data_IF_902448485704
#
_entry.id   IF_902448485704
#
_cell.length_a   1.000
_cell.length_b   1.000
_cell.length_c   1.000
_cell.angle_alpha   90.00
_cell.angle_beta   90.00
_cell.angle_gamma   90.00
#
_symmetry.space_group_name_H-M   'P 1'
#
loop_
_entity.id
_entity.type
_entity.pdbx_description
1 polymer ?
#
# COMPACT_ATOMS: atom_id res chain seq x y z
N UNK A 1 -1.90 16.36 17.93
CA UNK A 1 -2.73 16.40 17.19
C UNK A 1 -4.39 16.42 18.41
N UNK A 2 -4.19 16.83 19.22
CA UNK A 2 -5.06 16.46 19.70
C UNK A 2 -6.65 17.52 19.95
N UNK A 3 -6.92 19.27 19.43
CA UNK A 3 -7.62 19.76 19.72
C UNK A 3 -8.80 19.77 18.59
N UNK A 4 -8.48 19.60 17.20
CA UNK A 4 -8.89 19.25 16.06
C UNK A 4 -9.58 18.35 15.84
N UNK A 5 -8.97 17.11 16.27
CA UNK A 5 -9.60 15.63 15.53
C UNK A 5 -11.21 15.79 16.54
N UNK A 6 -11.51 16.45 17.72
CA UNK A 6 -12.38 16.07 18.29
C UNK A 6 -13.45 16.94 17.35
N UNK A 7 -13.27 17.74 17.15
CA UNK A 7 -14.10 18.24 16.07
C UNK A 7 -14.49 17.46 14.74
N UNK A 8 -13.82 16.69 14.10
CA UNK A 8 -14.12 16.29 12.88
C UNK A 8 -15.11 15.12 13.53
N UNK A 9 -14.65 14.33 14.45
CA UNK A 9 -15.54 12.94 15.04
C UNK A 9 -16.81 13.76 15.36
N UNK A 10 -16.96 14.89 16.20
CA UNK A 10 -18.11 15.69 16.35
C UNK A 10 -18.87 16.13 14.69
N UNK A 11 -18.35 16.34 13.59
CA UNK A 11 -19.16 16.36 12.23
C UNK A 11 -19.69 15.70 11.59
N UNK A 12 -18.57 14.48 11.42
CA UNK A 12 -19.02 13.52 11.19
C UNK A 12 -20.40 12.51 11.66
N UNK A 13 -20.49 12.59 13.24
CA UNK A 13 -21.66 11.97 13.86
C UNK A 13 -22.83 13.32 13.55
N UNK A 14 -22.54 14.33 13.43
CA UNK A 14 -23.84 15.28 13.21
C UNK A 14 -24.06 14.99 11.72
N UNK A 15 -23.57 14.74 10.58
CA UNK A 15 -23.91 14.20 9.37
C UNK A 15 -24.55 12.79 9.66
N UNK A 16 -23.56 12.31 10.07
CA UNK A 16 -24.72 10.82 10.06
C UNK A 16 -26.27 11.47 10.71
N UNK A 17 -26.08 11.57 12.00
CA UNK A 17 -27.54 11.86 12.74
C UNK A 17 -28.54 12.65 11.66
N UNK A 18 -27.85 13.50 10.80
CA UNK A 18 -28.65 14.20 9.27
C UNK A 18 -29.39 13.11 8.55
N UNK A 19 -28.73 12.19 8.38
CA UNK A 19 -28.76 11.29 6.99
C UNK A 19 -29.54 10.48 7.60
N UNK A 20 -29.83 9.86 9.08
CA UNK A 20 -30.90 9.30 10.21
C UNK A 20 -32.53 9.75 9.56
N UNK A 21 -32.38 11.00 9.78
CA UNK A 21 -33.35 11.66 10.25
C UNK A 21 -33.70 12.05 8.78
N UNK A 22 -33.00 12.87 7.22
CA UNK A 22 -33.14 13.31 6.13
C UNK A 22 -33.12 12.13 5.52
N UNK A 23 -32.20 11.28 5.36
CA UNK A 23 -31.58 10.34 4.15
C UNK A 23 -31.71 9.60 4.55
N UNK A 24 -32.77 7.91 5.31
CA UNK A 24 -32.66 6.59 5.83
C UNK A 24 -31.81 6.16 5.24
N UNK A 25 -31.91 5.81 4.24
CA UNK A 25 -31.50 4.91 3.10
C UNK A 25 -30.23 5.19 2.40
N UNK A 26 -29.85 6.49 2.30
CA UNK A 26 -28.79 7.03 1.84
C UNK A 26 -27.47 5.70 2.35
N UNK A 27 -26.55 5.88 1.66
CA UNK A 27 -24.89 5.53 2.18
C UNK A 27 -23.86 6.51 2.22
N UNK A 28 -23.56 6.44 3.66
CA UNK A 28 -22.63 7.31 3.80
C UNK A 28 -20.97 6.65 3.32
N UNK A 29 -20.40 7.60 2.70
CA UNK A 29 -18.77 7.46 2.10
C UNK A 29 -17.80 8.08 2.26
N UNK A 30 -17.03 7.96 3.72
CA UNK A 30 -15.99 8.29 4.46
C UNK A 30 -15.01 8.27 3.63
N UNK A 31 -14.05 9.58 3.29
CA UNK A 31 -12.95 9.54 2.30
C UNK A 31 -11.43 10.55 3.36
N UNK A 32 -12.59 11.29 4.05
CA UNK A 32 -11.62 12.11 4.84
C UNK A 32 -10.95 11.25 5.96
N UNK A 33 -9.64 11.40 6.53
CA UNK A 33 -9.57 10.28 7.40
C UNK A 33 -9.45 11.06 8.80
N UNK A 34 -9.63 10.43 9.88
CA UNK A 34 -8.90 9.10 10.00
C UNK A 34 -10.33 8.07 9.88
N UNK A 35 -9.47 7.42 8.76
CA UNK A 35 -11.54 6.70 8.07
C UNK A 35 -11.69 5.23 8.99
N UNK A 36 -10.75 4.79 9.49
CA UNK A 36 -11.04 3.30 10.08
C UNK A 36 -11.55 4.36 11.32
N UNK A 37 -11.09 4.77 12.16
CA UNK A 37 -11.53 5.83 13.55
C UNK A 37 -13.21 6.01 13.07
N UNK A 38 -13.48 6.68 12.12
CA UNK A 38 -14.66 7.45 11.62
C UNK A 38 -15.75 6.41 11.40
N UNK A 39 -15.43 5.44 10.60
CA UNK A 39 -16.09 4.35 10.21
C UNK A 39 -16.37 3.67 10.60
N UNK A 40 -15.37 3.11 12.26
CA UNK A 40 -15.91 2.28 12.88
C UNK A 40 -16.38 3.08 14.36
N UNK A 41 -17.08 4.47 14.10
CA UNK A 41 -17.63 5.01 15.25
C UNK A 41 -19.05 5.33 14.65
N UNK A 42 -19.38 5.88 13.72
CA UNK A 42 -20.80 5.70 12.48
C UNK A 42 -20.97 4.65 12.56
N UNK A 43 -20.89 3.33 12.09
CA UNK A 43 -21.05 2.05 12.06
C UNK A 43 -21.84 1.67 13.59
N UNK A 44 -20.96 1.90 14.80
CA UNK A 44 -21.32 1.69 16.03
C UNK A 44 -22.34 2.32 16.86
N UNK A 45 -22.27 3.72 16.56
CA UNK A 45 -23.21 4.70 17.09
C UNK A 45 -24.52 5.26 16.45
N UNK A 46 -24.40 4.73 15.26
CA UNK A 46 -25.93 5.35 14.10
C UNK A 46 -26.00 3.71 14.12
N UNK A 47 -27.75 3.47 12.73
CA UNK A 47 -28.09 3.45 12.13
C UNK A 47 -27.64 3.23 10.64
N UNK A 48 -27.13 4.36 10.21
CA UNK A 48 -25.85 4.93 8.83
C UNK A 48 -25.34 3.96 7.99
N UNK A 49 -25.98 3.43 6.92
CA UNK A 49 -24.81 2.86 5.98
C UNK A 49 -23.79 3.28 5.70
N UNK A 50 -22.96 3.02 6.30
CA UNK A 50 -21.35 3.65 5.85
C UNK A 50 -20.33 2.36 4.99
N UNK A 51 -19.16 3.34 4.64
CA UNK A 51 -18.13 2.53 3.82
C UNK A 51 -17.19 3.52 3.49
N UNK A 52 -15.92 3.02 4.49
CA UNK A 52 -14.56 3.93 4.15
C UNK A 52 -14.08 3.59 3.10
N UNK A 53 -13.27 4.70 2.32
CA UNK A 53 -12.72 4.90 0.79
C UNK A 53 -10.92 4.98 0.81
N UNK A 54 -10.29 4.26 1.02
CA UNK A 54 -9.35 4.86 0.34
C UNK A 54 -7.77 4.24 -0.51
N UNK A 55 -7.15 4.73 -0.77
CA UNK A 55 -6.44 4.58 -2.07
C UNK A 55 -4.75 3.95 -1.93
N UNK A 56 -4.95 3.38 -0.58
CA UNK A 56 -3.15 2.84 0.03
C UNK A 56 -3.37 1.47 -0.49
N UNK A 57 -4.19 0.76 -1.42
CA UNK A 57 -4.32 -0.45 -1.80
C UNK A 57 -3.23 -0.62 -3.40
N UNK A 58 -3.26 0.65 -3.74
CA UNK A 58 -2.78 1.19 -4.91
C UNK A 58 -1.35 0.74 -5.07
N UNK A 59 -0.90 0.36 -3.72
CA UNK A 59 0.94 0.42 -3.79
C UNK A 59 1.13 -0.98 -3.69
N UNK A 60 0.45 -2.19 -4.25
CA UNK A 60 0.28 -3.12 -4.90
C UNK A 60 1.21 -3.39 -5.98
N UNK A 61 1.28 -1.89 -6.44
CA UNK A 61 1.91 -1.60 -7.77
C UNK A 61 3.44 -1.74 -7.36
N UNK A 62 3.64 -2.22 -6.18
CA UNK A 62 5.53 -2.57 -6.01
C UNK A 62 5.24 -3.73 -6.41
N UNK A 63 4.40 -5.14 -5.92
CA UNK A 63 4.58 -6.02 -6.14
C UNK A 63 4.68 -6.37 -7.63
N UNK A 64 4.45 -5.84 -8.05
CA UNK A 64 3.77 -6.14 -9.67
C UNK A 64 5.64 -5.54 -10.34
N UNK A 65 6.04 -4.41 -9.53
CA UNK A 65 7.52 -4.21 -10.63
C UNK A 65 8.60 -5.13 -9.56
N UNK A 66 8.12 -5.94 -8.80
CA UNK A 66 9.40 -6.90 -7.74
C UNK A 66 9.09 -8.00 -9.34
N UNK A 67 7.73 -8.61 -9.67
CA UNK A 67 7.54 -9.45 -10.69
C UNK A 67 8.19 -8.85 -12.14
N UNK A 68 7.89 -8.10 -12.19
CA UNK A 68 8.43 -7.15 -13.40
C UNK A 68 9.92 -7.54 -13.82
N UNK A 69 10.55 -6.94 -12.97
CA UNK A 69 12.15 -7.10 -12.62
C UNK A 69 12.11 -8.55 -12.99
N UNK A 70 11.72 -9.11 -11.95
CA UNK A 70 12.23 -10.72 -12.02
C UNK A 70 12.09 -11.41 -13.33
N UNK A 71 10.86 -11.29 -13.43
CA UNK A 71 10.46 -12.06 -15.12
C UNK A 71 11.09 -11.47 -16.33
N UNK A 72 11.74 -9.82 -16.24
CA UNK A 72 12.58 -9.26 -17.33
C UNK A 72 13.97 -10.56 -17.17
N UNK A 73 14.33 -10.33 -16.14
CA UNK A 73 15.58 -11.03 -15.83
C UNK A 73 15.72 -12.76 -16.25
N UNK A 74 15.01 -13.59 -16.26
CA UNK A 74 14.61 -14.58 -16.28
C UNK A 74 13.97 -14.76 -17.64
N UNK A 75 13.19 -14.21 -18.28
CA UNK A 75 12.95 -14.45 -19.63
C UNK A 75 13.12 -13.84 -20.72
N UNK A 76 13.66 -12.35 -20.39
CA UNK A 76 14.78 -11.82 -21.19
C UNK A 76 16.31 -11.67 -20.96
N UNK A 77 16.53 -11.81 -19.73
CA UNK A 77 18.14 -11.34 -19.18
C UNK A 77 18.41 -10.39 -19.42
N UNK A 78 17.25 -9.62 -19.18
CA UNK A 78 17.54 -7.88 -19.18
C UNK A 78 17.66 -7.77 -17.71
N UNK A 79 18.07 -6.74 -16.99
CA UNK A 79 17.93 -5.89 -16.05
C UNK A 79 17.44 -5.08 -15.57
N UNK A 80 16.33 -4.57 -15.69
CA UNK A 80 15.52 -3.08 -15.40
C UNK A 80 14.99 -2.66 -14.13
N UNK A 81 15.85 -3.34 -12.99
CA UNK A 81 16.03 -2.64 -11.77
C UNK A 81 15.96 -1.21 -11.59
N UNK A 82 17.61 -0.89 -12.37
CA UNK A 82 17.57 0.74 -12.52
C UNK A 82 16.20 1.67 -12.59
N UNK A 83 15.46 1.08 -13.53
CA UNK A 83 14.87 1.77 -14.38
C UNK A 83 12.99 1.90 -13.57
N UNK A 84 13.25 0.63 -12.17
CA UNK A 84 12.14 0.53 -11.70
C UNK A 84 12.62 1.75 -10.52
N UNK A 85 13.70 1.10 -10.06
CA UNK A 85 14.12 2.18 -8.60
C UNK A 85 14.18 4.09 -9.49
N UNK A 86 14.43 4.19 -10.68
CA UNK A 86 14.30 5.28 -10.78
C UNK A 86 12.47 5.91 -11.60
N UNK A 87 11.77 5.32 -11.71
CA UNK A 87 10.45 5.61 -12.40
C UNK A 87 10.29 5.57 -13.60
N UNK A 88 11.37 5.01 -14.18
CA UNK A 88 11.29 5.49 -15.70
C UNK A 88 10.22 4.24 -16.33
N UNK A 89 10.12 5.01 -17.39
CA UNK A 89 8.93 4.09 -18.09
C UNK A 89 9.03 2.58 -18.66
N UNK A 90 10.64 2.55 -18.83
CA UNK A 90 10.70 1.18 -19.33
C UNK A 90 9.99 -0.06 -18.07
N UNK A 91 10.25 0.09 -16.94
CA UNK A 91 9.69 -0.68 -15.58
C UNK A 91 7.98 -0.44 -15.86
N UNK A 92 7.18 0.62 -16.26
CA UNK A 92 5.63 -0.02 -16.79
C UNK A 92 5.43 -0.99 -17.98
N UNK A 93 6.03 -0.70 -19.01
CA UNK A 93 6.12 -1.34 -20.20
C UNK A 93 6.56 -2.78 -19.72
N UNK A 94 7.56 -3.47 -18.89
CA UNK A 94 7.93 -4.18 -18.43
C UNK A 94 6.63 -5.13 -17.62
N UNK A 95 5.89 -4.54 -16.91
CA UNK A 95 4.75 -4.81 -16.23
C UNK A 95 4.11 -5.33 -16.95
N UNK A 96 3.12 -4.21 -17.74
CA UNK A 96 2.12 -4.56 -19.20
C UNK A 96 2.39 -5.53 -19.81
N UNK A 97 3.62 -5.67 -20.49
CA UNK A 97 4.14 -6.45 -21.63
C UNK A 97 4.64 -8.07 -20.83
N UNK A 98 5.24 -7.94 -19.61
CA UNK A 98 5.68 -9.71 -18.75
C UNK A 98 4.40 -10.35 -17.87
N UNK A 99 3.46 -9.05 -17.29
CA UNK A 99 2.81 -9.91 -16.29
C UNK A 99 1.61 -10.16 -17.06
N UNK A 100 1.27 -11.53 -17.60
CA UNK A 100 -0.71 -11.82 -17.75
C UNK A 100 -0.96 -11.41 -16.29
N UNK A 101 -2.12 -10.58 -15.90
CA UNK A 101 -3.22 -10.37 -15.50
C UNK A 101 -3.53 -11.18 -15.05
N UNK A 102 -4.45 -12.26 -16.01
CA UNK A 102 -5.52 -13.19 -15.60
C UNK A 102 -4.89 -14.62 -14.91
N UNK A 103 -3.61 -14.52 -14.55
CA UNK A 103 -2.34 -15.24 -14.12
C UNK A 103 -2.29 -15.01 -12.85
N UNK A 104 -2.66 -13.93 -12.49
CA UNK A 104 -2.44 -13.59 -11.04
C UNK A 104 -3.57 -13.41 -10.19
N UNK A 105 -3.31 -13.69 -8.44
CA UNK A 105 -4.17 -14.35 -7.98
C UNK A 105 -3.55 -14.09 -6.50
N UNK A 106 -4.34 -12.69 -6.06
CA UNK A 106 -3.67 -11.37 -4.95
C UNK A 106 -5.00 -11.70 -4.12
N UNK A 107 -4.76 -11.31 -2.88
CA UNK A 107 -5.54 -10.11 -1.80
C UNK A 107 -4.63 -9.79 -0.61
N UNK A 108 -4.98 -8.58 -0.39
CA UNK A 108 -4.68 -7.55 0.62
C UNK A 108 -5.91 -7.54 2.27
N UNK A 109 -5.59 -7.49 3.11
CA UNK A 109 -5.92 -7.52 4.18
C UNK A 109 -5.73 -7.07 5.15
N UNK A 110 -6.26 -6.22 5.99
CA UNK A 110 -5.94 -5.52 7.33
C UNK A 110 -7.15 -4.24 7.68
N UNK A 111 -6.65 -3.26 8.24
CA UNK A 111 -7.49 -2.42 8.22
C UNK A 111 -6.66 -0.84 7.55
N UNK A 112 -7.60 0.45 7.71
CA UNK A 112 -7.34 1.48 6.89
C UNK A 112 -5.80 2.10 7.09
N UNK A 113 -5.01 2.13 5.97
CA UNK A 113 -3.67 2.43 6.70
C UNK A 113 -2.45 1.07 7.25
N UNK A 114 -3.12 -0.04 7.61
CA UNK A 114 -2.47 -0.99 8.01
C UNK A 114 -3.13 -2.35 6.83
N UNK A 115 -2.73 -2.57 6.05
CA UNK A 115 -2.54 -3.69 4.82
C UNK A 115 -1.78 -4.19 4.36
N UNK A 116 -1.86 -5.42 4.49
CA UNK A 116 -0.43 -6.44 3.73
C UNK A 116 -1.35 -7.65 3.11
N UNK A 117 -0.28 -7.75 1.76
CA UNK A 117 -0.41 -8.93 1.10
C UNK A 117 -0.57 -10.21 1.43
N UNK A 118 -1.68 -10.54 1.70
CA UNK A 118 -1.68 -11.64 2.59
C UNK A 118 -1.96 -12.67 1.38
N UNK A 119 -2.30 -12.55 0.14
CA UNK A 119 -1.91 -13.69 -0.51
C UNK A 119 -1.54 -13.00 -1.98
N UNK A 120 -0.22 -13.45 -2.64
CA UNK A 120 0.25 -13.21 -3.82
C UNK A 120 0.66 -14.47 -4.52
N UNK A 121 -0.22 -14.57 -5.70
CA UNK A 121 0.23 -15.71 -6.52
C UNK A 121 0.23 -15.12 -7.73
N UNK A 122 1.27 -16.02 -8.70
CA UNK A 122 1.55 -16.24 -10.51
C UNK A 122 1.56 -17.29 -10.84
N UNK A 123 0.92 -17.49 -11.82
CA UNK A 123 0.83 -18.61 -12.48
C UNK A 123 0.51 -19.79 -11.66
N UNK A 124 -0.37 -19.75 -10.70
CA UNK A 124 -0.79 -20.74 -9.29
C UNK A 124 0.60 -21.14 -8.74
N UNK A 125 1.43 -20.36 -8.74
CA UNK A 125 2.67 -20.46 -7.66
C UNK A 125 2.53 -19.37 -6.79
N UNK A 126 3.03 -19.65 -5.31
CA UNK A 126 3.60 -18.28 -4.96
C UNK A 126 4.38 -17.43 -5.49
N UNK A 127 4.07 -16.61 -5.23
CA UNK A 127 4.90 -15.04 -6.16
C UNK A 127 5.53 -14.12 -4.92
N UNK A 128 5.57 -14.53 -3.35
CA UNK A 128 6.21 -14.03 -2.81
C UNK A 128 7.87 -14.39 -3.09
N UNK A 129 8.08 -15.45 -3.88
CA UNK A 129 9.74 -15.80 -4.32
C UNK A 129 10.33 -15.10 -4.98
N UNK A 130 9.47 -14.36 -5.75
CA UNK A 130 10.18 -13.07 -6.49
C UNK A 130 10.48 -11.79 -5.90
N UNK A 131 9.90 -11.95 -4.86
CA UNK A 131 10.55 -10.39 -3.70
C UNK A 131 11.28 -11.12 -3.20
N UNK A 132 11.23 -12.20 -2.55
CA UNK A 132 12.66 -12.90 -1.63
C UNK A 132 13.53 -12.96 -2.73
N UNK A 133 13.91 -13.40 -3.94
CA UNK A 133 14.97 -13.13 -4.90
C UNK A 133 15.46 -12.08 -4.95
N UNK A 134 14.36 -11.21 -5.34
CA UNK A 134 14.96 -9.85 -5.33
C UNK A 134 15.78 -9.02 -4.78
N UNK A 135 14.91 -9.44 -3.64
CA UNK A 135 15.76 -9.02 -1.77
C UNK A 135 16.90 -9.42 -1.85
N UNK A 136 17.35 -10.94 -2.15
CA UNK A 136 18.83 -11.37 -1.69
C UNK A 136 19.49 -10.47 -3.28
N UNK A 137 19.19 -10.52 -4.38
CA UNK A 137 20.14 -10.16 -5.54
C UNK A 137 20.19 -8.83 -5.91
N UNK A 138 18.89 -7.93 -5.68
CA UNK A 138 18.79 -7.00 -6.85
C UNK A 138 18.65 -5.68 -5.51
N UNK A 139 18.55 -5.72 -4.44
CA UNK A 139 17.39 -4.40 -3.86
C UNK A 139 18.53 -3.43 -3.35
N UNK A 140 19.92 -4.07 -3.43
CA UNK A 140 20.76 -2.92 -2.85
C UNK A 140 21.27 -2.11 -4.10
N UNK A 141 21.26 -2.62 -5.34
CA UNK A 141 21.20 -1.91 -6.43
C UNK A 141 20.27 -0.78 -6.71
N UNK A 142 18.56 -1.73 -6.49
CA UNK A 142 17.49 -0.52 -6.52
C UNK A 142 17.12 0.78 -5.34
N UNK A 143 18.17 0.01 -4.18
CA UNK A 143 18.27 1.52 -3.10
C UNK A 143 18.74 2.26 -3.66
N UNK A 144 20.50 1.92 -4.03
CA UNK A 144 21.16 2.82 -4.56
C UNK A 144 20.55 3.73 -5.39
N UNK A 145 19.59 3.68 -6.70
CA UNK A 145 19.27 4.31 -7.32
C UNK A 145 18.27 5.30 -6.90
N UNK A 146 17.27 4.25 -6.16
CA UNK A 146 16.06 5.15 -5.70
C UNK A 146 16.29 5.92 -4.42
N UNK A 147 17.07 6.08 -4.04
CA UNK A 147 17.96 7.35 -2.72
C UNK A 147 18.90 8.21 -3.87
N UNK A 148 19.47 7.91 -5.03
CA UNK A 148 19.93 9.26 -5.65
C UNK A 148 18.63 9.81 -6.34
N UNK A 149 17.57 8.94 -7.36
CA UNK A 149 16.37 9.78 -8.06
C UNK A 149 15.51 9.99 -7.15
N UNK A 150 15.00 9.35 -6.49
CA UNK A 150 13.58 9.87 -5.64
C UNK A 150 13.78 11.39 -5.44
N UNK A 151 12.42 11.93 -6.08
CA UNK A 151 11.53 13.13 -5.34
C UNK A 151 10.68 13.06 -4.99
N UNK A 152 9.68 12.14 -4.71
CA UNK A 152 8.91 11.99 -4.03
C UNK A 152 8.91 11.60 -2.78
N UNK A 153 8.24 11.67 -1.83
CA UNK A 153 8.79 11.48 -0.35
C UNK A 153 7.03 10.50 -0.40
N UNK A 154 6.88 10.28 -0.86
CA UNK A 154 5.54 9.08 -0.43
C UNK A 154 6.18 7.66 -1.52
N UNK A 155 7.92 7.61 -2.60
CA UNK A 155 8.03 6.17 -2.62
C UNK A 155 8.80 5.34 -1.61
N UNK A 156 7.56 4.79 -0.61
CA UNK A 156 7.99 4.10 -0.21
C UNK A 156 7.44 2.56 -0.20
N UNK A 157 7.11 2.00 -0.81
CA UNK A 157 6.63 0.76 -0.84
C UNK A 157 7.64 0.17 -1.07
N UNK A 158 8.76 -0.15 -1.30
CA UNK A 158 10.46 -0.94 -1.62
C UNK A 158 11.25 -0.68 -0.95
N UNK A 159 11.25 0.65 0.17
CA UNK A 159 11.86 0.83 0.60
C UNK A 159 12.18 -0.13 1.76
N UNK A 160 13.87 0.10 2.84
CA UNK A 160 14.50 -0.72 3.55
C UNK A 160 13.44 -0.53 4.43
N UNK A 161 12.73 0.28 5.29
CA UNK A 161 11.81 -0.14 6.42
C UNK A 161 10.77 -1.06 6.36
N UNK A 162 9.70 -0.58 4.12
CA UNK A 162 9.00 -2.35 4.10
C UNK A 162 9.50 -3.30 4.05
N UNK A 163 10.53 -3.62 3.48
CA UNK A 163 11.43 -5.07 3.80
C UNK A 163 11.73 -5.32 5.12
N UNK A 164 12.22 -4.35 5.91
CA UNK A 164 12.53 -5.19 7.46
C UNK A 164 11.32 -5.13 8.09
N UNK A 165 9.96 -4.46 7.52
CA UNK A 165 8.52 -4.86 7.83
C UNK A 165 8.32 -6.23 7.50
N UNK A 166 8.32 -6.44 5.95
CA UNK A 166 7.85 -7.84 5.21
C UNK A 166 9.02 -8.94 5.94
N UNK A 167 10.50 -8.86 6.43
CA UNK A 167 10.67 -10.01 6.76
C UNK A 167 10.79 -10.40 8.42
N UNK A 168 9.89 -9.10 8.90
CA UNK A 168 9.37 -9.48 10.53
C UNK A 168 7.91 -9.99 10.38
N UNK A 169 6.89 -9.27 9.89
CA UNK A 169 5.33 -10.04 9.57
C UNK A 169 5.70 -10.96 8.61
N UNK A 170 6.08 -11.38 7.89
CA UNK A 170 6.04 -12.26 6.52
C UNK A 170 5.18 -12.11 5.56
N UNK A 171 4.83 -11.05 5.71
CA UNK A 171 3.69 -10.19 4.46
C UNK A 171 4.29 -8.85 4.04
N UNK A 172 4.08 -8.57 2.74
CA UNK A 172 4.59 -6.93 2.47
C UNK A 172 3.54 -6.03 2.79
N UNK A 173 3.51 -5.20 3.34
CA UNK A 173 2.98 -3.76 3.86
C UNK A 173 2.63 -3.18 2.73
N UNK A 174 1.20 -2.75 2.36
CA UNK A 174 1.47 -2.37 1.37
C UNK A 174 1.34 -0.92 1.54
N UNK A 175 1.23 0.50 0.63
CA UNK A 175 0.93 1.39 1.00
C UNK A 175 1.39 2.39 2.32
N UNK A 176 0.34 3.02 2.31
CA UNK A 176 0.31 4.21 4.07
C UNK A 176 0.96 3.15 4.92
N UNK A 177 0.88 1.63 4.83
CA UNK A 177 0.75 0.36 6.03
C UNK A 177 2.74 0.51 6.15
N UNK A 178 3.81 0.80 5.18
CA UNK A 178 4.90 1.21 5.39
C UNK A 178 5.01 2.60 6.39
N UNK A 179 4.24 4.10 6.23
CA UNK A 179 4.56 4.87 7.30
C UNK A 179 3.56 4.22 8.79
N UNK A 180 3.14 2.92 8.75
CA UNK A 180 2.42 3.19 9.51
C UNK A 180 3.48 2.26 10.89
N UNK A 181 4.99 1.89 10.66
CA UNK A 181 5.67 1.30 11.22
C UNK A 181 6.34 1.39 12.78
N UNK A 182 6.75 0.81 13.29
CA UNK A 182 7.14 1.67 14.77
C UNK A 182 7.76 2.54 14.82
N UNK A 183 8.20 2.89 16.28
CA UNK A 183 9.01 4.26 16.90
C UNK A 183 10.91 3.43 15.81
N UNK A 184 11.11 2.40 15.08
CA UNK A 184 12.37 2.14 15.07
C UNK A 184 12.86 2.49 13.82
N UNK A 185 11.52 3.36 12.95
CA UNK A 185 12.44 4.09 11.72
C UNK A 185 12.02 5.56 11.84
N UNK A 186 11.55 6.10 13.28
CA UNK A 186 11.03 7.69 13.32
C UNK A 186 11.22 8.08 14.38
N UNK A 187 12.39 7.89 14.93
CA UNK A 187 12.88 7.81 16.28
C UNK A 187 13.27 9.48 16.35
N UNK A 188 13.47 10.45 15.25
CA UNK A 188 13.80 11.51 15.11
C UNK A 188 13.10 12.77 14.65
N UNK A 189 12.91 13.99 14.53
CA UNK A 189 12.58 14.71 13.30
C UNK A 189 13.27 15.55 12.37
N UNK A 190 14.97 14.96 12.70
CA UNK A 190 15.90 15.42 11.03
C UNK A 190 15.95 14.47 10.13
N UNK A 191 14.90 13.04 10.29
CA UNK A 191 15.22 12.32 9.69
C UNK A 191 14.00 11.57 8.89
#
# INVERSE_FOLDING_TARGET
HTMWGYYQFKEHLDIARDIEELAPNAWFFIVSNPVLELSTMISRETKVKVAGICHGFLGFRAALEVLAMRLAKEKLKKNITPACAAHQPECIEAIMKLIDFNELDFEMAGLNHVIWLTKFRYKGENAYRYLDEWINEDAEEYWKIWRETTTNPWDLDLCPAAIDMYKTYGYLPIGDSVRGGTWKYHWNLET
#
